data_IF_828609032197
#
_entry.id   IF_828609032197
#
_cell.length_a   1.000
_cell.length_b   1.000
_cell.length_c   1.000
_cell.angle_alpha   90.00
_cell.angle_beta   90.00
_cell.angle_gamma   90.00
#
_symmetry.space_group_name_H-M   'P 1'
#
loop_
_entity.id
_entity.type
_entity.pdbx_description
1 polymer ?
#
# COMPACT_ATOMS: atom_id res chain seq x y z
N UNK A 1 -3.64 9.82 -6.90
CA UNK A 1 -2.14 9.90 -7.62
C UNK A 1 -2.12 8.55 -8.42
N UNK A 2 -2.17 8.60 -9.34
CA UNK A 2 -1.62 7.66 -10.26
C UNK A 2 -0.88 6.55 -9.75
N UNK A 3 -1.01 4.84 -10.02
CA UNK A 3 -0.14 3.99 -9.80
C UNK A 3 1.02 4.32 -10.50
N UNK A 4 1.50 4.67 -11.64
CA UNK A 4 3.11 4.59 -12.24
C UNK A 4 3.43 6.16 -11.49
N UNK A 5 2.58 6.97 -11.32
CA UNK A 5 3.62 8.27 -10.86
C UNK A 5 3.64 7.75 -9.27
N UNK A 6 3.19 6.60 -8.62
CA UNK A 6 3.57 5.81 -7.57
C UNK A 6 4.33 4.89 -7.65
N UNK A 7 4.54 4.15 -8.76
CA UNK A 7 5.87 3.20 -9.08
C UNK A 7 6.99 3.92 -9.94
N UNK A 8 6.95 5.02 -10.03
CA UNK A 8 8.54 5.83 -10.42
C UNK A 8 8.83 6.37 -8.89
N UNK A 9 7.91 6.83 -8.35
CA UNK A 9 8.69 7.11 -6.84
C UNK A 9 8.93 6.46 -5.99
N UNK A 10 8.44 4.99 -5.91
CA UNK A 10 9.16 4.27 -4.78
C UNK A 10 10.26 3.31 -5.89
N UNK A 11 10.31 3.09 -7.23
CA UNK A 11 11.23 2.80 -8.04
C UNK A 11 10.89 0.96 -7.98
N UNK A 12 9.89 0.98 -8.44
CA UNK A 12 9.13 -0.62 -8.23
C UNK A 12 8.24 -0.83 -9.59
N UNK A 13 8.24 -2.32 -10.62
CA UNK A 13 7.34 -2.13 -11.55
C UNK A 13 6.12 -1.87 -11.07
N UNK A 14 5.26 -1.44 -12.26
CA UNK A 14 4.12 -0.29 -11.75
C UNK A 14 3.28 -1.63 -11.70
N UNK A 15 3.39 -2.41 -12.84
CA UNK A 15 2.51 -3.94 -13.17
C UNK A 15 2.72 -5.01 -11.19
N UNK A 16 3.71 -4.97 -11.23
CA UNK A 16 3.74 -5.47 -9.37
C UNK A 16 2.97 -4.39 -8.18
N UNK A 17 3.28 -3.07 -8.23
CA UNK A 17 2.46 -2.27 -7.72
C UNK A 17 1.15 -2.42 -7.43
N UNK A 18 0.50 -2.34 -9.12
CA UNK A 18 -0.93 -2.48 -9.28
C UNK A 18 -1.43 -3.68 -8.36
N UNK A 19 -0.88 -4.75 -8.74
CA UNK A 19 -1.10 -5.90 -7.98
C UNK A 19 -1.60 -5.33 -6.55
N UNK A 20 -0.60 -5.08 -5.63
CA UNK A 20 -0.26 -5.00 -4.25
C UNK A 20 -1.68 -4.09 -4.31
N UNK A 21 -1.58 -2.72 -4.79
CA UNK A 21 -2.80 -1.89 -4.62
C UNK A 21 -3.99 -2.75 -4.69
N UNK A 22 -4.59 -3.25 -5.66
CA UNK A 22 -6.00 -3.97 -5.82
C UNK A 22 -5.88 -5.08 -4.85
N UNK A 23 -4.71 -6.10 -3.99
CA UNK A 23 -5.06 -6.80 -2.79
C UNK A 23 -5.59 -5.76 -1.58
N UNK A 24 -5.06 -5.08 -1.64
CA UNK A 24 -5.00 -3.96 -0.28
C UNK A 24 -6.46 -2.90 -0.33
N UNK A 25 -6.64 -2.41 -1.72
CA UNK A 25 -8.00 -1.74 -1.73
C UNK A 25 -9.33 -2.81 -1.18
N UNK A 26 -8.91 -3.95 -0.70
CA UNK A 26 -9.80 -4.43 0.00
C UNK A 26 -9.89 -4.26 1.77
N UNK A 27 -9.93 -2.90 1.96
CA UNK A 27 -10.26 -1.72 3.05
C UNK A 27 -8.92 -1.09 3.70
N UNK A 28 -7.99 -1.30 2.96
CA UNK A 28 -6.97 -0.49 3.41
C UNK A 28 -6.76 0.89 2.55
N UNK A 29 -6.49 0.43 1.12
CA UNK A 29 -6.34 1.84 0.45
C UNK A 29 -7.65 1.73 -0.23
N UNK A 30 -7.75 3.02 -1.25
CA UNK A 30 -9.01 3.11 -2.09
C UNK A 30 -8.82 3.51 -3.72
N UNK A 31 -9.24 2.98 -4.84
CA UNK A 31 -9.66 3.84 -5.99
C UNK A 31 -10.48 4.49 -5.91
N UNK A 32 -9.96 5.46 -6.36
CA UNK A 32 -11.30 6.68 -6.03
C UNK A 32 -12.50 6.21 -7.17
N UNK A 33 -11.88 6.32 -8.49
CA UNK A 33 -12.50 5.69 -9.79
C UNK A 33 -12.47 4.87 -10.34
N UNK A 34 -12.97 3.43 -9.97
CA UNK A 34 -12.77 2.38 -10.81
C UNK A 34 -12.31 1.68 -12.03
N UNK A 35 -10.81 1.68 -11.76
CA UNK A 35 -10.17 1.52 -13.49
C UNK A 35 -9.36 2.70 -13.81
N UNK A 36 -9.46 3.98 -13.28
CA UNK A 36 -8.58 5.18 -13.74
C UNK A 36 -7.03 4.64 -13.06
N UNK A 37 -6.60 3.61 -12.34
CA UNK A 37 -5.61 3.51 -11.79
C UNK A 37 -5.20 4.69 -10.71
N UNK A 38 -5.75 5.73 -10.52
CA UNK A 38 -5.64 6.03 -9.18
C UNK A 38 -5.77 5.60 -7.73
N UNK A 39 -5.04 5.63 -6.71
CA UNK A 39 -4.95 4.90 -5.65
C UNK A 39 -4.83 6.44 -4.60
N UNK A 40 -5.74 6.49 -3.49
CA UNK A 40 -5.93 7.35 -2.29
C UNK A 40 -5.77 6.78 -1.01
N UNK A 41 -5.69 7.00 -0.24
CA UNK A 41 -5.67 6.71 1.38
C UNK A 41 -7.13 6.62 1.72
N UNK A 42 -7.80 5.32 2.42
CA UNK A 42 -8.42 5.55 3.41
C UNK A 42 -8.18 6.20 4.61
N UNK A 43 -9.14 6.00 5.55
CA UNK A 43 -8.51 6.67 7.27
C UNK A 43 -7.83 5.54 8.05
N UNK A 44 -7.79 4.36 7.36
CA UNK A 44 -7.19 3.66 8.23
C UNK A 44 -5.61 3.43 7.41
N UNK A 45 -5.38 3.37 6.18
CA UNK A 45 -4.29 3.70 6.00
C UNK A 45 -3.62 5.10 6.18
N UNK A 46 -4.64 6.25 6.41
CA UNK A 46 -4.04 7.39 6.40
C UNK A 46 -3.30 7.23 7.93
N UNK A 47 -3.97 6.63 9.28
CA UNK A 47 -3.66 6.09 10.35
C UNK A 47 -2.12 5.93 10.31
N UNK A 48 -1.57 5.45 9.25
CA UNK A 48 -0.14 4.57 9.24
C UNK A 48 0.62 5.59 9.17
N UNK A 49 0.60 6.49 8.49
CA UNK A 49 1.43 8.68 7.53
C UNK A 49 1.52 8.95 9.15
N UNK A 50 0.21 9.04 10.28
CA UNK A 50 -0.19 10.22 10.74
C UNK A 50 0.09 9.71 12.18
N UNK A 51 0.45 8.21 12.81
CA UNK A 51 0.76 7.59 14.07
C UNK A 51 1.94 6.55 13.54
N UNK A 52 3.20 7.27 14.09
CA UNK A 52 4.02 6.53 13.79
C UNK A 52 4.03 5.18 14.23
N UNK A 53 3.45 4.63 15.88
CA UNK A 53 3.51 3.76 16.11
C UNK A 53 2.71 2.39 15.31
N UNK A 54 1.76 3.03 14.28
CA UNK A 54 1.36 2.13 13.12
C UNK A 54 2.16 1.38 12.61
N UNK A 55 3.06 2.18 11.66
CA UNK A 55 4.05 2.31 10.68
C UNK A 55 5.17 1.13 11.31
N UNK A 56 5.63 1.64 12.28
CA UNK A 56 6.82 0.61 13.43
C UNK A 56 6.32 -0.72 13.68
N UNK A 57 4.76 -1.18 14.02
CA UNK A 57 4.20 -2.07 14.19
C UNK A 57 3.99 -3.06 12.96
N UNK A 58 3.30 -2.50 11.60
CA UNK A 58 3.46 -3.06 10.18
C UNK A 58 4.99 -3.51 9.85
N UNK A 59 5.81 -2.71 9.91
CA UNK A 59 7.12 -2.94 9.29
C UNK A 59 8.09 -4.01 10.73
N UNK A 60 7.75 -4.03 11.41
CA UNK A 60 8.24 -5.03 12.35
C UNK A 60 7.28 -6.67 12.21
N UNK A 61 6.28 -6.37 11.64
CA UNK A 61 5.28 -7.37 11.57
C UNK A 61 5.99 -8.10 10.00
N UNK A 62 6.12 -6.97 8.94
CA UNK A 62 6.30 -7.67 7.64
C UNK A 62 7.79 -8.63 7.65
N UNK A 63 8.90 -7.64 8.68
CA UNK A 63 9.98 -8.44 9.06
C UNK A 63 10.28 -9.65 9.62
N UNK A 64 8.91 -10.00 10.64
CA UNK A 64 8.94 -11.27 11.71
C UNK A 64 8.00 -12.28 10.74
N UNK A 65 7.07 -11.99 9.78
CA UNK A 65 6.27 -12.52 9.69
C UNK A 65 6.68 -13.27 7.62
N UNK A 66 7.81 -12.67 7.34
CA UNK A 66 8.00 -13.33 5.93
C UNK A 66 9.16 -14.49 6.31
N UNK A 67 9.74 -14.24 7.40
CA UNK A 67 10.41 -16.16 7.66
C UNK A 67 9.27 -16.88 8.08
N UNK A 68 8.46 -16.64 7.93
CA UNK A 68 7.09 -17.80 8.98
C UNK A 68 6.42 -18.24 7.29
N UNK A 69 6.51 -17.82 6.45
CA UNK A 69 5.67 -18.60 5.08
C UNK A 69 6.74 -19.73 4.39
N UNK A 70 7.70 -20.07 4.71
CA UNK A 70 8.81 -20.93 4.69
C UNK A 70 7.58 -22.46 4.27
#
# INVERSE_FOLDING_TARGET
MATNDLADLVNVPATQLQRVVRLITAGFLQEPHPGSGEVAHTELSASFVTHFPNLEAAMFLGGTAAPAAF
#
